data_IF_169604456280
#
_entry.id   IF_169604456280
#
_cell.length_a   1.000
_cell.length_b   1.000
_cell.length_c   1.000
_cell.angle_alpha   90.00
_cell.angle_beta   90.00
_cell.angle_gamma   90.00
#
_symmetry.space_group_name_H-M   'P 1'
#
loop_
_entity.id
_entity.type
_entity.pdbx_description
1 polymer ?
#
# COMPACT_ATOMS: atom_id res chain seq x y z
N UNK A 1 -3.19 13.01 -21.09
CA UNK A 1 -2.64 11.55 -21.38
C UNK A 1 -1.39 12.11 -21.90
N UNK A 2 0.24 11.82 -22.02
CA UNK A 2 1.32 12.42 -22.43
C UNK A 2 1.77 11.93 -23.77
N UNK A 3 2.46 12.06 -24.80
CA UNK A 3 2.64 11.40 -26.25
C UNK A 3 3.45 10.23 -26.38
N UNK A 4 3.36 9.21 -26.96
CA UNK A 4 3.74 7.94 -26.51
C UNK A 4 5.10 7.70 -26.90
N UNK A 5 6.02 7.50 -26.06
CA UNK A 5 7.46 7.06 -26.31
C UNK A 5 7.71 5.46 -26.78
N UNK A 6 8.66 5.71 -27.65
CA UNK A 6 9.16 4.76 -28.19
C UNK A 6 9.72 3.47 -27.73
N UNK A 7 9.02 2.56 -27.29
CA UNK A 7 9.57 1.45 -26.38
C UNK A 7 10.90 0.18 -27.21
N UNK A 8 11.35 -0.02 -26.43
CA UNK A 8 12.50 -0.57 -26.97
C UNK A 8 12.52 -1.93 -27.03
N UNK A 9 12.71 -2.71 -28.32
CA UNK A 9 12.87 -4.29 -29.00
C UNK A 9 13.88 -5.16 -28.61
N UNK A 10 13.01 -5.86 -27.21
CA UNK A 10 14.21 -6.50 -26.47
C UNK A 10 14.42 -7.91 -27.34
N UNK A 11 13.33 -8.70 -27.23
CA UNK A 11 13.88 -9.78 -28.11
C UNK A 11 12.51 -10.17 -29.45
N UNK A 12 13.16 -11.02 -30.04
CA UNK A 12 12.61 -11.70 -31.28
C UNK A 12 12.21 -13.41 -31.52
N UNK A 13 11.16 -13.12 -30.67
CA UNK A 13 11.20 -14.91 -30.85
C UNK A 13 9.79 -15.43 -31.22
N UNK A 14 9.01 -16.31 -30.57
CA UNK A 14 7.81 -16.79 -30.78
C UNK A 14 6.95 -15.78 -30.60
N UNK A 15 7.12 -14.89 -29.69
CA UNK A 15 6.84 -13.55 -29.33
C UNK A 15 7.86 -12.32 -29.61
N UNK A 16 6.99 -10.38 -29.41
CA UNK A 16 7.92 -9.42 -29.82
C UNK A 16 7.85 -8.94 -28.35
N UNK A 17 9.28 -8.72 -27.70
CA UNK A 17 8.98 -8.10 -26.16
C UNK A 17 9.51 -6.93 -26.58
N UNK A 18 8.39 -6.14 -25.65
CA UNK A 18 9.31 -4.40 -25.33
C UNK A 18 9.36 -3.80 -24.00
N UNK A 19 10.21 -3.90 -23.76
CA UNK A 19 10.83 -2.64 -22.78
C UNK A 19 10.55 -1.23 -22.85
N UNK A 20 9.41 -0.60 -21.78
CA UNK A 20 9.54 0.95 -22.02
C UNK A 20 10.25 1.67 -21.06
N UNK A 21 11.28 0.83 -20.23
CA UNK A 21 12.32 1.51 -20.04
C UNK A 21 12.48 1.64 -18.49
N UNK A 22 10.95 2.09 -18.05
CA UNK A 22 10.72 2.12 -16.61
C UNK A 22 9.18 1.63 -16.25
N UNK A 23 8.63 1.36 -14.91
CA UNK A 23 7.08 1.14 -14.78
C UNK A 23 6.20 2.22 -15.14
N UNK A 24 5.49 2.06 -16.26
CA UNK A 24 4.60 2.99 -17.37
C UNK A 24 2.88 2.91 -16.98
N UNK A 25 2.70 3.29 -16.41
CA UNK A 25 1.21 3.25 -16.74
C UNK A 25 0.55 4.59 -17.37
N UNK A 26 -0.78 3.78 -18.45
CA UNK A 26 -0.85 4.49 -19.40
C UNK A 26 -2.06 3.44 -20.71
N UNK A 27 -2.26 4.04 -21.40
CA UNK A 27 -3.40 3.55 -22.48
C UNK A 27 -2.26 3.04 -23.72
N UNK A 28 -2.52 1.74 -23.81
CA UNK A 28 -2.55 1.34 -24.83
C UNK A 28 -1.90 1.74 -26.17
N UNK A 29 -1.18 1.93 -27.06
CA UNK A 29 -0.78 2.58 -28.11
C UNK A 29 -0.24 1.74 -29.16
N UNK A 30 -0.25 1.58 -30.70
CA UNK A 30 -0.19 0.53 -31.44
C UNK A 30 -0.39 1.59 -33.07
N UNK A 31 1.17 1.72 -33.42
CA UNK A 31 1.06 1.89 -35.14
C UNK A 31 1.71 1.03 -36.04
N UNK A 32 1.18 0.86 -36.81
CA UNK A 32 2.35 0.38 -37.56
C UNK A 32 1.18 -0.05 -39.04
N UNK A 33 1.64 -0.60 -40.23
CA UNK A 33 1.12 -1.03 -41.52
C UNK A 33 0.82 -2.15 -41.28
N UNK A 34 -0.43 -3.10 -41.61
CA UNK A 34 -0.95 -4.39 -41.81
C UNK A 34 -0.61 -4.60 -42.83
N UNK A 35 -0.23 -5.93 -43.84
CA UNK A 35 -0.64 -6.27 -45.33
C UNK A 35 -1.74 -6.96 -45.20
N UNK A 36 -2.14 -7.74 -43.79
CA UNK A 36 -3.43 -8.16 -43.89
C UNK A 36 -3.57 -7.96 -42.76
N UNK A 37 -4.95 -8.37 -42.32
CA UNK A 37 -6.06 -8.49 -41.51
C UNK A 37 -5.45 -9.64 -40.55
N UNK A 38 -4.91 -9.10 -38.75
CA UNK A 38 -4.15 -9.63 -37.78
C UNK A 38 -4.89 -9.71 -36.77
N UNK A 39 -4.80 -10.62 -35.85
CA UNK A 39 -5.04 -10.21 -34.25
C UNK A 39 -3.76 -10.21 -33.78
N UNK A 40 -3.46 -9.46 -32.77
CA UNK A 40 -2.27 -9.07 -31.73
C UNK A 40 -3.01 -9.69 -30.44
N UNK A 41 -2.65 -10.10 -29.51
CA UNK A 41 -2.46 -10.13 -28.09
C UNK A 41 -1.75 -9.68 -27.27
N UNK A 42 -1.40 -8.64 -26.72
CA UNK A 42 -0.68 -7.73 -26.18
C UNK A 42 -0.75 -7.99 -24.65
N UNK A 43 0.00 -8.90 -24.41
CA UNK A 43 0.16 -8.76 -22.43
C UNK A 43 1.50 -8.09 -22.25
N UNK A 44 0.92 -7.50 -20.95
CA UNK A 44 1.39 -6.50 -19.84
C UNK A 44 1.72 -7.02 -18.50
N UNK A 45 3.49 -6.97 -18.10
CA UNK A 45 3.63 -6.91 -16.77
C UNK A 45 4.51 -6.20 -16.38
N UNK A 46 4.44 -6.16 -15.45
CA UNK A 46 5.87 -5.32 -14.09
C UNK A 46 7.83 -5.87 -14.32
N UNK A 47 7.38 -7.64 -14.84
CA UNK A 47 8.32 -7.87 -14.82
C UNK A 47 8.02 -9.37 -15.46
N UNK A 48 9.70 -10.21 -16.38
CA UNK A 48 9.66 -11.13 -16.97
C UNK A 48 10.26 -12.25 -16.15
N UNK A 49 9.31 -13.45 -16.42
CA UNK A 49 9.54 -14.94 -15.93
C UNK A 49 9.92 -15.78 -17.13
N UNK A 50 11.05 -16.64 -17.24
CA UNK A 50 11.42 -17.27 -17.58
C UNK A 50 11.54 -16.56 -19.44
N UNK A 51 11.84 -15.24 -19.45
CA UNK A 51 11.72 -14.24 -21.02
C UNK A 51 10.27 -13.92 -21.20
N UNK A 52 9.39 -14.28 -20.72
CA UNK A 52 8.20 -14.12 -21.03
C UNK A 52 7.67 -13.08 -19.92
N UNK A 53 6.11 -12.11 -20.64
CA UNK A 53 5.22 -11.46 -19.35
C UNK A 53 4.88 -12.64 -18.71
N UNK A 54 4.14 -12.72 -17.74
CA UNK A 54 3.75 -13.39 -17.10
C UNK A 54 1.94 -12.92 -17.65
N UNK A 55 1.69 -13.46 -18.05
CA UNK A 55 -0.17 -13.17 -18.99
C UNK A 55 -1.01 -13.53 -17.54
N UNK A 56 -0.73 -15.18 -17.42
CA UNK A 56 -1.75 -15.48 -16.51
C UNK A 56 -1.02 -15.91 -15.39
N UNK A 57 -1.71 -15.49 -14.07
CA UNK A 57 -1.29 -15.69 -12.78
C UNK A 57 -2.28 -15.91 -12.17
N UNK A 58 -2.47 -17.41 -11.32
CA UNK A 58 -3.73 -17.49 -10.94
C UNK A 58 -5.11 -17.32 -12.01
N UNK A 59 -5.91 -16.79 -11.76
CA UNK A 59 -7.32 -16.65 -12.80
C UNK A 59 -7.16 -15.15 -13.08
N UNK A 60 -6.08 -14.71 -13.12
CA UNK A 60 -5.89 -13.65 -13.61
C UNK A 60 -5.56 -13.04 -15.10
N UNK A 61 -5.33 -12.75 -16.18
CA UNK A 61 -5.32 -12.16 -17.54
C UNK A 61 -4.83 -11.23 -18.07
N UNK A 62 -3.52 -10.90 -17.69
CA UNK A 62 -2.59 -9.40 -18.02
C UNK A 62 -2.61 -9.38 -19.37
N UNK A 63 -3.60 -9.25 -20.46
CA UNK A 63 -3.44 -8.99 -21.68
C UNK A 63 -4.72 -8.46 -22.62
N UNK A 64 -4.63 -7.87 -23.32
CA UNK A 64 -5.87 -7.50 -24.45
C UNK A 64 -5.13 -7.72 -25.66
N UNK A 65 -6.80 -7.77 -26.66
CA UNK A 65 -6.22 -8.40 -28.14
C UNK A 65 -7.23 -6.84 -28.75
N UNK A 66 -6.20 -7.14 -30.14
CA UNK A 66 -6.21 -5.88 -31.34
C UNK A 66 -6.42 -6.29 -32.50
N UNK A 67 -7.14 -6.11 -33.10
CA UNK A 67 -7.49 -6.77 -34.37
C UNK A 67 -7.32 -5.40 -35.66
N UNK A 68 -5.88 -5.52 -35.86
CA UNK A 68 -5.50 -4.50 -36.91
C UNK A 68 -6.10 -4.94 -38.67
N UNK A 69 -6.69 -3.79 -39.08
CA UNK A 69 -6.84 -3.88 -40.46
C UNK A 69 -6.08 -3.68 -41.74
N UNK A 70 -6.26 -4.44 -42.76
CA UNK A 70 -5.29 -4.34 -43.95
C UNK A 70 -4.55 -2.61 -44.11
N UNK A 71 -3.37 -2.31 -43.90
CA UNK A 71 -3.48 -0.35 -44.55
C UNK A 71 -2.74 -0.20 -43.22
N UNK A 72 -2.92 1.35 -43.21
CA UNK A 72 -2.28 1.70 -41.95
C UNK A 72 -3.11 2.07 -40.86
N UNK A 73 -2.43 1.35 -39.41
CA UNK A 73 -2.95 1.46 -37.79
C UNK A 73 -3.10 2.36 -36.84
N UNK A 74 -3.40 3.30 -36.74
CA UNK A 74 -3.03 3.97 -35.22
C UNK A 74 -3.99 4.07 -34.65
N UNK A 75 -3.62 3.14 -33.02
CA UNK A 75 -4.43 3.35 -32.25
C UNK A 75 -4.51 3.42 -30.95
N UNK A 76 -5.14 4.16 -30.03
CA UNK A 76 -5.13 4.47 -28.94
C UNK A 76 -6.58 3.37 -28.01
N UNK A 77 -6.34 3.23 -26.81
CA UNK A 77 -7.55 2.58 -25.70
C UNK A 77 -7.83 3.73 -24.84
N UNK A 78 -8.34 4.70 -24.86
CA UNK A 78 -8.74 5.46 -23.07
C UNK A 78 -9.70 4.35 -22.57
N UNK A 79 -10.20 3.51 -22.99
CA UNK A 79 -11.23 3.17 -21.84
C UNK A 79 -10.54 1.96 -20.84
N UNK A 80 -9.00 1.52 -21.16
CA UNK A 80 -8.52 0.55 -19.99
C UNK A 80 -7.46 0.84 -20.40
N UNK A 81 -6.89 1.60 -18.96
CA UNK A 81 -5.56 1.97 -18.26
C UNK A 81 -4.77 0.85 -17.87
N UNK A 82 -3.72 0.41 -18.46
CA UNK A 82 -2.77 -0.46 -18.38
C UNK A 82 -1.42 -0.52 -17.55
N UNK A 83 -0.81 -1.29 -16.42
CA UNK A 83 0.10 -0.66 -15.78
C UNK A 83 1.55 -2.03 -16.26
N UNK A 84 2.72 -1.57 -16.22
CA UNK A 84 3.74 -2.46 -16.47
C UNK A 84 5.01 -1.84 -17.10
N UNK A 85 6.32 -2.57 -16.83
CA UNK A 85 7.14 -2.24 -17.68
C UNK A 85 7.15 -3.22 -19.32
N UNK A 86 6.74 -4.02 -19.46
CA UNK A 86 7.01 -4.81 -20.36
C UNK A 86 5.84 -4.71 -21.37
N UNK A 87 5.75 -5.26 -22.63
CA UNK A 87 4.76 -5.63 -23.47
C UNK A 87 4.97 -6.89 -23.89
N UNK A 88 4.19 -7.83 -24.47
CA UNK A 88 4.56 -8.64 -24.99
C UNK A 88 3.57 -9.08 -26.45
N UNK A 89 4.21 -9.30 -26.97
CA UNK A 89 3.57 -9.18 -28.29
C UNK A 89 2.80 -10.59 -29.04
N UNK A 90 1.91 -11.35 -29.07
CA UNK A 90 1.72 -12.36 -30.00
C UNK A 90 0.97 -12.02 -31.16
N UNK A 91 1.22 -12.37 -32.62
CA UNK A 91 0.73 -11.77 -33.56
C UNK A 91 0.94 -13.11 -34.72
N UNK A 92 -0.24 -13.10 -35.82
CA UNK A 92 -0.01 -14.03 -36.50
C UNK A 92 0.72 -14.08 -37.94
N UNK A 93 1.13 -12.71 -37.98
CA UNK A 93 2.43 -12.31 -39.02
C UNK A 93 3.28 -11.46 -38.31
N UNK A 94 3.90 -11.43 -37.25
CA UNK A 94 5.02 -11.15 -36.40
C UNK A 94 6.88 -10.28 -37.44
N UNK A 95 6.58 -10.84 -39.12
CA UNK A 95 7.25 -10.06 -39.90
C UNK A 95 6.67 -8.99 -39.91
N UNK A 96 5.65 -8.36 -39.93
CA UNK A 96 4.70 -7.16 -40.21
C UNK A 96 4.59 -6.12 -38.63
N UNK A 97 5.23 -6.50 -37.66
CA UNK A 97 5.68 -6.05 -36.82
C UNK A 97 6.59 -4.97 -36.50
N UNK A 98 7.96 -5.45 -38.01
CA UNK A 98 9.13 -4.48 -37.74
C UNK A 98 8.86 -3.31 -38.21
N UNK A 99 9.48 -2.62 -37.23
CA UNK A 99 9.21 -1.04 -37.07
C UNK A 99 7.77 -0.72 -36.27
N UNK A 100 6.87 -1.47 -35.90
CA UNK A 100 5.44 -1.21 -35.39
C UNK A 100 6.19 -0.17 -33.96
N UNK A 101 5.14 0.21 -33.63
CA UNK A 101 5.50 1.16 -32.28
C UNK A 101 4.28 0.75 -31.53
N UNK A 102 4.70 -0.13 -30.32
CA UNK A 102 3.79 -0.85 -29.68
C UNK A 102 4.57 -0.39 -28.11
N UNK A 103 3.62 0.67 -27.55
CA UNK A 103 3.90 0.93 -26.19
C UNK A 103 2.35 1.56 -25.51
N UNK A 104 2.80 2.12 -24.34
CA UNK A 104 1.79 3.16 -23.21
C UNK A 104 2.03 4.09 -23.39
N UNK A 105 0.95 5.03 -23.42
CA UNK A 105 0.30 6.20 -23.82
C UNK A 105 0.78 7.21 -22.22
N UNK A 106 1.44 7.35 -21.57
CA UNK A 106 1.78 7.51 -20.01
C UNK A 106 0.30 8.47 -19.87
N UNK A 107 -0.66 8.38 -18.74
CA UNK A 107 -1.28 9.47 -17.63
C UNK A 107 -0.97 9.34 -16.82
N UNK A 108 -1.18 10.75 -16.10
CA UNK A 108 -0.27 11.05 -15.13
C UNK A 108 -1.58 12.16 -14.31
N UNK A 109 -1.85 12.10 -13.34
CA UNK A 109 -2.08 13.28 -12.24
C UNK A 109 -1.48 14.35 -12.90
N UNK A 110 -2.01 15.73 -12.88
CA UNK A 110 -1.48 16.82 -13.13
C UNK A 110 -0.93 17.65 -11.91
N UNK A 111 0.22 16.49 -10.83
CA UNK A 111 0.56 17.64 -9.29
C UNK A 111 2.27 17.94 -9.68
N UNK A 112 1.98 18.61 -8.71
CA UNK A 112 3.71 19.85 -9.07
C UNK A 112 4.41 19.33 -7.67
N UNK A 113 5.24 18.65 -8.05
CA UNK A 113 6.52 17.87 -7.49
C UNK A 113 7.26 19.19 -6.59
N UNK A 114 7.58 18.75 -5.29
CA UNK A 114 8.53 19.44 -4.47
C UNK A 114 9.65 19.35 -4.81
N UNK A 115 10.94 20.24 -5.29
CA UNK A 115 12.33 20.02 -5.35
C UNK A 115 13.00 19.85 -3.96
N UNK A 116 13.69 19.03 -3.53
CA UNK A 116 14.21 18.54 -3.15
C UNK A 116 16.05 18.38 -3.17
N UNK A 117 17.04 18.49 -2.54
CA UNK A 117 18.46 18.53 -2.61
C UNK A 117 19.25 17.90 -1.76
N UNK A 118 19.73 16.82 -2.13
CA UNK A 118 20.11 15.73 -1.79
C UNK A 118 21.81 15.61 -1.60
N UNK A 119 22.49 15.30 -0.32
CA UNK A 119 23.66 14.96 -0.16
C UNK A 119 24.02 14.15 -0.69
N UNK A 120 23.42 12.78 -0.76
CA UNK A 120 23.56 11.39 -1.51
C UNK A 120 22.89 11.26 -2.84
N UNK A 121 23.69 10.46 -3.55
CA UNK A 121 22.99 9.83 -4.38
C UNK A 121 22.06 9.03 -4.49
N UNK A 122 22.52 8.28 -3.40
CA UNK A 122 21.59 7.02 -3.61
C UNK A 122 20.33 7.37 -2.67
N UNK A 123 20.41 8.17 -1.46
CA UNK A 123 19.17 9.22 -0.78
C UNK A 123 18.55 9.65 -2.27
N UNK A 124 18.70 10.88 -2.92
CA UNK A 124 18.61 11.08 -4.15
C UNK A 124 17.70 10.06 -4.68
N UNK A 125 17.83 9.37 -5.45
CA UNK A 125 17.65 8.16 -6.23
C UNK A 125 16.17 7.15 -5.66
N UNK A 126 16.94 6.92 -4.26
CA UNK A 126 15.85 6.40 -3.13
C UNK A 126 14.54 7.35 -3.47
N UNK A 127 14.02 8.60 -2.89
CA UNK A 127 13.62 9.85 -3.07
C UNK A 127 12.64 9.74 -4.57
N UNK A 128 13.70 9.58 -5.27
CA UNK A 128 13.06 9.65 -6.89
C UNK A 128 12.07 8.69 -7.16
N UNK A 129 12.70 7.28 -6.97
CA UNK A 129 12.02 6.46 -7.10
C UNK A 129 10.74 6.03 -6.26
N UNK A 130 10.68 6.85 -5.24
CA UNK A 130 9.57 6.79 -4.29
C UNK A 130 8.29 7.79 -4.80
N UNK A 131 8.71 9.00 -5.30
CA UNK A 131 8.12 10.11 -5.80
C UNK A 131 7.18 9.46 -7.17
N UNK A 132 8.13 9.22 -8.03
CA UNK A 132 7.73 7.84 -8.99
C UNK A 132 6.25 6.98 -8.81
N UNK A 133 6.73 6.06 -7.79
CA UNK A 133 5.62 4.97 -7.27
C UNK A 133 4.56 6.06 -6.85
N UNK A 134 4.71 7.15 -6.05
CA UNK A 134 3.63 7.33 -5.87
C UNK A 134 2.63 7.93 -7.20
N UNK A 135 3.32 8.89 -7.95
CA UNK A 135 2.59 9.06 -9.63
C UNK A 135 2.12 8.02 -10.25
N UNK A 136 2.76 7.05 -9.96
CA UNK A 136 2.01 5.98 -10.72
C UNK A 136 0.67 5.31 -9.92
N UNK A 137 0.86 4.84 -8.63
CA UNK A 137 -0.54 4.84 -7.72
C UNK A 137 -1.57 6.48 -8.22
N UNK A 138 -1.28 7.21 -8.37
CA UNK A 138 -2.32 8.35 -8.25
C UNK A 138 -2.92 8.86 -9.60
N UNK A 139 -4.54 8.39 -9.79
CA UNK A 139 -5.09 8.49 -11.04
C UNK A 139 -6.23 9.35 -10.47
N UNK A 140 -7.68 8.87 -10.51
CA UNK A 140 -9.11 9.03 -10.08
C UNK A 140 -8.63 9.18 -8.63
N UNK A 141 -8.34 8.11 -7.94
CA UNK A 141 -7.64 8.22 -6.09
C UNK A 141 -6.77 7.50 -6.04
N UNK A 142 -5.78 7.20 -4.84
CA UNK A 142 -4.92 6.56 -4.75
C UNK A 142 -5.37 5.42 -5.13
N UNK A 143 -4.50 4.50 -5.42
CA UNK A 143 -4.43 3.17 -5.70
C UNK A 143 -3.62 2.36 -5.23
N UNK A 144 -3.68 1.25 -4.81
CA UNK A 144 -2.81 0.20 -4.07
C UNK A 144 -1.39 0.01 -4.95
N UNK A 145 -1.44 -0.78 -6.20
CA UNK A 145 -0.54 -0.85 -7.19
C UNK A 145 -1.38 -0.46 -8.41
N UNK A 146 -0.82 0.46 -9.47
CA UNK A 146 -1.69 0.57 -10.91
C UNK A 146 -1.86 -0.88 -11.83
N UNK A 147 -0.89 -2.31 -10.97
CA UNK A 147 -1.03 -3.29 -12.38
C UNK A 147 -1.77 -4.36 -12.31
N UNK A 148 -2.43 -4.29 -10.72
CA UNK A 148 -3.21 -5.68 -10.59
C UNK A 148 -4.49 -4.89 -10.14
N UNK A 149 -4.97 -4.44 -8.69
CA UNK A 149 -5.84 -4.06 -8.17
C UNK A 149 -6.53 -2.97 -8.61
N UNK A 150 -5.77 -1.58 -8.76
CA UNK A 150 -5.82 -0.36 -9.06
C UNK A 150 -7.18 0.39 -8.00
N UNK A 151 -6.99 -0.18 -6.75
CA UNK A 151 -8.28 -0.14 -5.71
C UNK A 151 -7.31 0.85 -4.36
N UNK A 152 -8.60 1.96 -4.03
CA UNK A 152 -8.52 2.78 -2.91
C UNK A 152 -8.86 1.72 -1.52
N UNK A 153 -7.26 1.23 -1.07
CA UNK A 153 -7.68 0.94 0.42
C UNK A 153 -7.02 2.11 1.57
N UNK A 154 -7.67 1.67 2.49
CA UNK A 154 -7.85 2.63 3.73
C UNK A 154 -6.24 3.57 3.81
N UNK A 155 -5.66 1.71 4.31
CA UNK A 155 -4.81 1.90 5.03
C UNK A 155 -3.58 2.54 3.87
N UNK A 156 -3.37 1.96 2.26
CA UNK A 156 -2.38 2.14 1.14
C UNK A 156 -2.62 3.88 1.42
N UNK A 157 -3.68 4.24 0.77
CA UNK A 157 -3.63 5.86 0.85
C UNK A 157 -3.19 6.72 2.15
N UNK A 158 -3.68 5.98 3.40
CA UNK A 158 -3.04 6.69 4.32
C UNK A 158 -1.21 6.99 4.30
N UNK A 159 -0.61 5.74 4.31
CA UNK A 159 1.08 5.80 3.70
C UNK A 159 1.13 6.95 2.38
N UNK A 160 0.48 6.77 1.38
CA UNK A 160 0.62 8.08 0.26
C UNK A 160 0.16 9.00 0.72
N UNK A 161 -1.15 9.19 1.13
CA UNK A 161 -1.01 10.77 1.89
C UNK A 161 -0.22 11.51 2.02
N UNK A 162 0.50 10.49 3.22
CA UNK A 162 2.10 10.84 4.84
C UNK A 162 2.87 11.26 3.54
N UNK A 163 3.22 10.59 2.40
CA UNK A 163 4.85 10.78 1.67
C UNK A 163 4.50 11.99 0.18
N UNK A 164 3.06 11.78 0.25
CA UNK A 164 2.14 12.60 -0.88
C UNK A 164 2.02 14.46 -0.41
N UNK A 165 2.00 14.59 1.15
CA UNK A 165 2.32 15.83 1.63
C UNK A 165 3.66 16.54 1.36
N UNK A 166 4.95 15.46 1.25
CA UNK A 166 6.14 15.94 1.32
C UNK A 166 6.72 16.17 -0.24
N UNK A 167 6.06 14.74 -1.30
CA UNK A 167 6.19 15.36 -2.20
C UNK A 167 5.58 16.22 -3.49
N UNK A 168 4.51 16.86 -3.15
CA UNK A 168 3.89 17.31 -3.90
C UNK A 168 3.20 18.88 -3.25
N UNK A 169 2.49 19.18 -4.24
CA UNK A 169 1.94 20.56 -3.63
C UNK A 169 0.09 20.14 -3.90
N UNK A 170 -0.54 20.96 -2.95
CA UNK A 170 -1.54 21.08 -2.91
C UNK A 170 -2.64 19.91 -2.17
N UNK A 171 -3.60 20.03 -1.98
CA UNK A 171 -4.64 18.55 -1.08
C UNK A 171 -5.54 18.29 -1.38
N UNK A 172 -6.78 19.02 -2.39
CA UNK A 172 -7.72 18.41 -3.23
C UNK A 172 -7.54 17.15 -3.90
N UNK A 173 -6.75 16.62 -3.88
CA UNK A 173 -6.67 15.09 -4.38
C UNK A 173 -6.94 14.11 -2.86
N UNK A 174 -6.47 14.66 -2.34
CA UNK A 174 -6.10 13.63 -0.68
C UNK A 174 -7.65 14.20 -0.19
N UNK A 175 -8.27 15.13 -0.41
CA UNK A 175 -9.86 15.60 0.52
C UNK A 175 -10.73 14.81 -0.44
N UNK A 176 -10.16 14.25 -1.96
CA UNK A 176 -11.42 13.62 -2.46
C UNK A 176 -11.17 12.23 -2.42
N UNK A 177 -10.25 11.74 -2.35
CA UNK A 177 -9.60 10.73 -1.68
C UNK A 177 -10.33 9.84 -0.31
N UNK A 178 -10.16 10.80 0.66
CA UNK A 178 -10.83 10.74 2.22
C UNK A 178 -12.56 10.54 2.04
N UNK A 179 -13.07 11.64 1.04
CA UNK A 179 -14.15 11.17 0.37
C UNK A 179 -14.84 10.29 -0.03
N UNK A 180 -14.65 9.74 -1.05
CA UNK A 180 -14.67 8.47 -1.60
C UNK A 180 -14.76 7.34 -0.15
N UNK A 181 -13.80 7.41 0.76
CA UNK A 181 -13.50 6.26 1.57
C UNK A 181 -14.82 6.26 2.17
N UNK A 182 -14.92 7.93 2.66
CA UNK A 182 -16.04 7.72 3.76
C UNK A 182 -17.39 7.80 3.04
N UNK A 183 -17.41 7.44 1.40
CA UNK A 183 -18.78 6.76 0.65
C UNK A 183 -18.97 5.76 1.03
N UNK A 184 -17.76 4.52 1.68
CA UNK A 184 -17.65 3.51 1.12
C UNK A 184 -17.70 2.54 3.24
N UNK A 185 -18.65 3.65 3.68
CA UNK A 185 -19.23 2.75 5.37
C UNK A 185 -20.39 2.30 4.81
N UNK A 186 -20.26 1.26 5.51
CA UNK A 186 -21.52 -0.02 5.35
C UNK A 186 -22.25 0.19 6.42
N UNK A 187 -23.36 -0.44 6.33
CA UNK A 187 -24.40 -0.24 7.54
C UNK A 187 -23.75 -1.08 8.96
N UNK A 188 -22.93 -1.55 8.60
CA UNK A 188 -22.29 -2.43 9.46
C UNK A 188 -21.47 -1.40 10.54
N UNK A 189 -21.12 -0.56 9.86
CA UNK A 189 -20.58 0.85 10.67
C UNK A 189 -19.01 0.47 10.77
N UNK A 190 -18.52 -0.33 9.65
CA UNK A 190 -17.28 -0.80 9.06
C UNK A 190 -16.89 -0.18 7.67
N UNK A 191 -15.85 0.29 6.62
CA UNK A 191 -15.63 0.65 5.73
C UNK A 191 -15.49 -0.65 4.87
N UNK A 192 -15.64 -0.63 3.74
CA UNK A 192 -15.72 -1.43 2.36
C UNK A 192 -13.99 -1.64 2.28
N UNK A 193 -13.63 -2.27 1.71
CA UNK A 193 -12.47 -3.12 1.86
C UNK A 193 -11.72 -2.04 0.91
N UNK A 194 -12.21 -1.89 -0.26
CA UNK A 194 -11.82 -0.47 -1.20
C UNK A 194 -13.01 0.00 -1.38
N UNK A 195 -12.73 1.39 -1.82
CA UNK A 195 -13.41 2.64 -2.15
C UNK A 195 -13.25 3.37 -4.13
N UNK A 196 -14.39 3.18 -4.48
CA UNK A 196 -16.00 2.83 -4.54
C UNK A 196 -15.65 1.20 -4.38
N UNK A 197 -16.39 0.14 -3.60
CA UNK A 197 -16.31 -0.76 -4.05
C UNK A 197 -17.87 -1.37 -2.92
N UNK A 198 -18.41 -2.57 -3.30
CA UNK A 198 -19.26 -3.41 -2.71
C UNK A 198 -19.02 -4.63 -2.41
N UNK A 199 -17.61 -4.82 -2.35
CA UNK A 199 -17.30 -6.66 -2.10
C UNK A 199 -17.48 -6.90 -0.44
N UNK A 200 -18.10 -7.50 -0.54
CA UNK A 200 -18.37 -8.23 0.85
C UNK A 200 -17.84 -8.42 2.05
N UNK A 201 -16.24 -8.52 1.97
CA UNK A 201 -14.79 -8.54 2.89
C UNK A 201 -14.90 -7.44 3.35
N UNK A 202 -14.12 -7.31 4.08
CA UNK A 202 -13.85 -6.18 5.00
C UNK A 202 -12.87 -6.06 5.88
N UNK A 203 -12.07 -5.27 6.30
CA UNK A 203 -10.65 -5.65 7.05
C UNK A 203 -11.19 -4.39 7.98
N UNK A 204 -11.16 -4.71 9.09
CA UNK A 204 -11.37 -3.99 10.72
C UNK A 204 -10.38 -2.90 10.83
N UNK A 205 -9.70 -3.18 11.00
CA UNK A 205 -7.94 -2.72 10.71
C UNK A 205 -7.91 -1.39 10.19
N UNK A 206 -8.30 -1.51 9.37
CA UNK A 206 -8.55 -0.50 7.47
C UNK A 206 -9.52 0.33 8.29
N UNK A 207 -10.45 0.41 9.08
CA UNK A 207 -11.88 1.30 9.66
C UNK A 207 -11.07 2.24 10.44
N UNK A 208 -10.25 1.36 11.20
CA UNK A 208 -9.35 2.05 12.55
C UNK A 208 -8.10 3.11 12.09
N UNK A 209 -7.56 3.11 10.48
CA UNK A 209 -6.83 4.08 9.95
C UNK A 209 -7.38 5.12 9.50
N UNK A 210 -8.88 5.09 9.59
CA UNK A 210 -9.25 6.17 8.71
C UNK A 210 -9.48 7.38 9.49
N UNK A 211 -10.28 7.55 10.66
CA UNK A 211 -9.59 8.58 11.91
C UNK A 211 -8.38 9.00 11.93
N UNK A 212 -7.11 8.16 11.50
CA UNK A 212 -5.67 8.87 11.54
C UNK A 212 -5.50 9.70 10.41
N UNK A 213 -5.53 8.68 9.53
CA UNK A 213 -6.09 9.16 7.85
C UNK A 213 -6.51 11.02 7.94
N UNK A 214 -7.19 11.04 8.56
CA UNK A 214 -8.16 12.38 8.72
C UNK A 214 -7.65 13.36 9.57
N UNK A 215 -7.18 13.11 10.97
CA UNK A 215 -6.14 14.02 11.64
C UNK A 215 -4.89 14.25 10.93
N UNK A 216 -4.27 13.21 10.23
CA UNK A 216 -3.17 13.89 9.50
C UNK A 216 -3.28 14.90 8.63
N UNK A 217 -4.31 14.47 7.65
CA UNK A 217 -4.50 15.47 6.79
C UNK A 217 -5.26 16.73 7.38
N UNK A 218 -5.95 16.94 8.65
CA UNK A 218 -6.40 18.18 9.40
C UNK A 218 -5.00 18.48 9.61
N UNK A 219 -4.06 18.13 10.00
CA UNK A 219 -2.81 18.73 10.78
C UNK A 219 -2.09 19.35 9.88
N UNK A 220 -1.75 18.68 8.45
CA UNK A 220 -1.12 18.86 7.26
C UNK A 220 -1.59 19.93 6.55
N UNK A 221 -3.31 20.27 6.77
CA UNK A 221 -3.86 20.92 5.35
C UNK A 221 -4.09 22.83 6.60
N UNK A 222 -4.91 22.00 7.69
CA UNK A 222 -5.52 23.14 8.30
C UNK A 222 -7.05 23.04 7.94
N UNK A 223 -7.41 22.19 6.83
CA UNK A 223 -8.58 22.26 6.15
C UNK A 223 -9.61 21.35 7.64
N UNK A 224 -10.35 22.06 8.15
CA UNK A 224 -10.86 21.37 9.48
C UNK A 224 -12.83 20.94 8.81
N UNK A 225 -12.75 21.29 6.99
CA UNK A 225 -14.29 21.52 6.92
C UNK A 225 -14.24 19.81 6.31
N UNK A 226 -13.25 19.44 6.42
CA UNK A 226 -13.46 17.57 5.80
C UNK A 226 -14.27 16.68 6.96
N UNK A 227 -14.18 17.36 8.30
CA UNK A 227 -14.94 16.77 8.82
C UNK A 227 -16.93 16.54 9.11
N UNK A 228 -17.24 17.94 7.89
CA UNK A 228 -18.39 17.44 7.72
C UNK A 228 -19.04 16.35 7.05
N UNK A 229 -18.29 15.46 6.28
CA UNK A 229 -18.46 14.63 5.98
C UNK A 229 -17.55 13.47 6.65
N UNK A 230 -16.61 13.59 6.89
CA UNK A 230 -15.70 12.56 7.75
C UNK A 230 -15.86 11.79 9.37
N UNK A 231 -16.54 13.11 10.04
CA UNK A 231 -16.99 13.16 11.62
C UNK A 231 -18.07 12.45 11.54
N UNK A 232 -19.61 11.99 10.92
CA UNK A 232 -20.15 11.30 11.12
C UNK A 232 -19.75 9.69 10.73
N UNK A 233 -18.81 9.31 9.64
CA UNK A 233 -18.41 8.22 9.82
C UNK A 233 -17.43 7.78 10.82
N UNK A 234 -16.50 8.69 11.51
CA UNK A 234 -15.65 7.81 12.50
C UNK A 234 -16.23 7.79 13.31
N UNK A 235 -17.34 8.62 14.19
CA UNK A 235 -18.08 8.31 15.21
C UNK A 235 -18.86 7.06 15.00
N UNK A 236 -19.34 6.73 13.61
CA UNK A 236 -19.66 5.32 13.44
C UNK A 236 -18.60 4.08 13.78
N UNK A 237 -17.62 4.05 13.16
CA UNK A 237 -16.70 3.23 12.93
C UNK A 237 -16.35 3.11 14.53
N UNK A 238 -16.37 4.25 15.30
CA UNK A 238 -15.80 4.07 17.07
C UNK A 238 -16.40 3.63 17.71
N UNK A 239 -17.90 3.67 17.29
CA UNK A 239 -18.98 3.44 18.19
C UNK A 239 -18.90 1.28 17.74
N UNK A 240 -19.35 0.72 16.27
CA UNK A 240 -18.99 -0.15 16.18
C UNK A 240 -17.83 -0.95 16.87
N UNK A 241 -16.18 0.04 17.05
CA UNK A 241 -15.44 -1.27 17.96
C UNK A 241 -16.11 -0.90 19.33
N UNK A 242 -16.47 0.22 19.80
CA UNK A 242 -16.97 0.69 21.38
C UNK A 242 -18.11 -0.87 21.96
N UNK A 243 -19.41 -0.82 20.73
CA UNK A 243 -19.77 -1.80 20.86
C UNK A 243 -19.54 -3.17 21.09
N UNK A 244 -18.16 -3.38 20.43
CA UNK A 244 -17.24 -5.27 20.35
C UNK A 244 -16.47 -5.63 21.29
N UNK A 245 -16.99 -4.04 22.73
CA UNK A 245 -15.55 -4.50 23.26
C UNK A 245 -16.37 -5.64 24.45
N UNK A 246 -16.04 -6.55 24.97
CA UNK A 246 -16.47 -7.24 26.05
C UNK A 246 -16.27 -7.37 27.09
N UNK A 247 -16.44 -8.11 27.89
CA UNK A 247 -16.58 -8.54 29.56
C UNK A 247 -14.92 -8.26 29.98
N UNK A 248 -13.71 -9.19 29.03
CA UNK A 248 -12.42 -8.77 29.12
C UNK A 248 -11.63 -7.15 29.22
N UNK A 249 -12.58 -6.42 28.69
CA UNK A 249 -12.02 -5.30 28.28
C UNK A 249 -11.18 -4.97 26.94
N UNK A 250 -11.42 -6.04 26.18
CA UNK A 250 -11.16 -6.29 25.04
C UNK A 250 -12.04 -6.73 23.57
N UNK A 251 -11.42 -6.33 22.77
CA UNK A 251 -12.20 -6.23 21.08
C UNK A 251 -11.61 -8.18 20.69
N UNK A 252 -12.62 -8.57 20.65
CA UNK A 252 -12.34 -9.99 20.03
C UNK A 252 -12.12 -10.08 18.70
N UNK A 253 -11.10 -10.82 17.56
CA UNK A 253 -11.21 -11.15 16.51
C UNK A 253 -12.87 -10.95 15.61
N UNK A 254 -12.71 -10.37 14.95
CA UNK A 254 -14.05 -10.12 14.32
C UNK A 254 -14.20 -11.68 13.44
N UNK A 255 -15.63 -12.23 13.37
CA UNK A 255 -15.96 -13.16 12.74
C UNK A 255 -16.27 -12.81 11.29
N UNK A 256 -16.59 -13.92 10.57
CA UNK A 256 -16.59 -13.85 9.19
C UNK A 256 -17.99 -13.39 8.70
N UNK A 257 -17.81 -12.65 8.09
CA UNK A 257 -16.77 -12.15 6.89
C UNK A 257 -15.73 -11.36 6.93
N UNK A 258 -15.55 -10.79 7.96
CA UNK A 258 -14.46 -9.87 8.58
C UNK A 258 -12.80 -10.79 8.04
N UNK A 259 -12.14 -9.93 7.41
CA UNK A 259 -10.99 -10.25 7.02
C UNK A 259 -9.82 -9.73 8.81
N UNK A 260 -9.59 -10.49 9.29
CA UNK A 260 -8.47 -9.94 10.47
C UNK A 260 -7.43 -9.31 9.68
N UNK A 261 -7.27 -9.07 8.68
CA UNK A 261 -5.91 -8.81 7.86
C UNK A 261 -4.38 -7.41 8.95
N UNK A 262 -4.05 -8.06 9.58
CA UNK A 262 -2.92 -6.64 9.68
C UNK A 262 -1.51 -6.26 8.30
N UNK A 263 -0.67 -7.11 8.19
CA UNK A 263 0.66 -7.18 7.38
C UNK A 263 0.57 -8.70 6.82
N UNK A 264 1.06 -8.54 5.85
CA UNK A 264 1.86 -9.50 4.92
C UNK A 264 3.27 -10.46 5.83
N UNK A 265 2.94 -10.63 7.00
CA UNK A 265 3.71 -11.52 7.83
C UNK A 265 3.26 -12.49 8.43
N UNK A 266 3.92 -13.49 8.71
CA UNK A 266 3.49 -14.93 9.40
C UNK A 266 2.46 -14.62 10.53
N UNK A 267 1.35 -14.99 11.01
CA UNK A 267 0.66 -14.94 12.45
C UNK A 267 -0.31 -13.75 11.74
N UNK A 268 -0.20 -12.64 10.49
CA UNK A 268 -1.15 -11.13 10.49
C UNK A 268 -1.46 -11.11 9.33
N UNK A 269 -1.33 -12.13 8.43
CA UNK A 269 -2.30 -12.02 7.53
C UNK A 269 -3.63 -12.79 7.50
N UNK A 270 -4.01 -13.37 8.35
CA UNK A 270 -5.03 -13.95 8.96
C UNK A 270 -5.78 -14.43 7.93
N UNK A 271 -5.70 -15.04 6.44
CA UNK A 271 -6.12 -15.36 5.71
C UNK A 271 -7.85 -16.82 5.62
N UNK A 272 -7.52 -17.16 6.69
CA UNK A 272 -8.17 -18.20 7.48
C UNK A 272 -8.87 -18.00 8.03
N UNK A 273 -8.80 -16.80 8.20
CA UNK A 273 -10.44 -16.44 9.28
C UNK A 273 -11.47 -15.97 8.14
N UNK A 274 -11.27 -15.48 6.69
CA UNK A 274 -12.41 -15.37 5.94
C UNK A 274 -12.86 -17.02 5.44
N UNK A 275 -12.10 -18.28 5.19
CA UNK A 275 -12.83 -19.99 5.27
C UNK A 275 -13.03 -20.27 6.43
N UNK A 276 -13.18 -19.80 7.37
CA UNK A 276 -14.03 -20.42 8.64
C UNK A 276 -12.78 -21.63 8.56
N UNK A 277 -11.61 -21.60 8.68
CA UNK A 277 -10.92 -23.22 8.89
C UNK A 277 -9.84 -22.82 10.22
N UNK A 278 -9.75 -21.19 10.83
CA UNK A 278 -9.23 -21.14 11.75
C UNK A 278 -10.24 -21.72 12.89
N UNK A 279 -10.07 -21.99 13.99
CA UNK A 279 -10.76 -22.86 15.17
C UNK A 279 -11.54 -21.13 15.80
N UNK A 280 -12.87 -20.92 15.72
CA UNK A 280 -13.26 -19.84 16.23
C UNK A 280 -13.43 -19.72 17.95
N UNK A 281 -12.44 -20.24 18.05
CA UNK A 281 -12.32 -20.04 19.02
C UNK A 281 -12.21 -18.22 19.94
N UNK A 282 -12.66 -17.60 20.94
CA UNK A 282 -12.45 -16.33 21.36
C UNK A 282 -11.15 -16.25 21.41
N UNK A 283 -10.88 -15.28 20.57
CA UNK A 283 -9.41 -14.56 20.26
C UNK A 283 -8.85 -13.25 20.02
N UNK A 284 -7.99 -12.75 20.94
CA UNK A 284 -7.86 -11.18 20.61
C UNK A 284 -6.03 -11.06 20.32
N UNK A 285 -6.41 -10.13 19.41
CA UNK A 285 -5.47 -9.85 19.14
C UNK A 285 -4.68 -8.30 19.11
N UNK A 286 -3.13 -8.71 19.49
CA UNK A 286 -2.74 -7.39 20.46
C UNK A 286 -2.76 -5.96 19.15
N UNK A 287 -2.85 -6.34 17.80
CA UNK A 287 -2.30 -5.15 16.77
C UNK A 287 -4.03 -4.93 16.46
N UNK A 288 -5.06 -5.49 16.73
CA UNK A 288 -6.44 -4.78 16.80
C UNK A 288 -6.92 -3.79 18.08
N UNK A 289 -6.65 -4.60 19.06
CA UNK A 289 -6.51 -3.68 20.33
C UNK A 289 -5.69 -2.59 20.26
N UNK A 290 -4.60 -2.58 20.65
CA UNK A 290 -4.04 -1.23 20.22
C UNK A 290 -4.11 -0.44 19.24
N UNK A 291 -4.45 -0.61 17.74
CA UNK A 291 -5.07 -0.14 16.62
C UNK A 291 -6.12 0.68 17.38
N UNK A 292 -7.02 0.28 18.04
CA UNK A 292 -8.17 0.95 18.50
C UNK A 292 -7.92 2.11 19.57
N UNK A 293 -7.18 1.95 20.54
CA UNK A 293 -6.37 2.92 21.33
C UNK A 293 -5.77 3.57 20.68
N UNK A 294 -5.11 3.66 19.92
CA UNK A 294 -4.58 4.40 19.17
C UNK A 294 -5.21 5.05 18.47
N UNK A 295 -6.54 5.36 17.59
CA UNK A 295 -7.05 5.58 17.05
C UNK A 295 -8.20 6.39 17.76
N UNK A 296 -8.35 5.83 19.14
CA UNK A 296 -9.49 6.76 20.20
C UNK A 296 -8.75 8.12 20.23
N UNK A 297 -7.11 8.14 20.75
CA UNK A 297 -5.85 9.13 20.94
C UNK A 297 -6.18 10.16 19.69
N UNK A 298 -6.10 9.62 18.44
CA UNK A 298 -6.95 10.51 17.40
C UNK A 298 -7.64 11.49 17.72
N UNK A 299 -8.97 10.74 17.77
CA UNK A 299 -10.44 10.88 17.53
C UNK A 299 -10.61 12.35 18.40
N UNK A 300 -9.55 12.10 20.01
CA UNK A 300 -9.40 12.83 21.14
C UNK A 300 -8.74 14.08 20.67
N UNK A 301 -8.29 14.08 19.33
CA UNK A 301 -7.60 15.34 19.04
C UNK A 301 -8.54 16.07 17.91
N UNK A 302 -8.59 15.38 17.02
CA UNK A 302 -10.10 15.77 16.04
C UNK A 302 -10.87 16.75 16.85
N UNK A 303 -11.62 15.70 17.22
CA UNK A 303 -12.54 16.64 18.15
C UNK A 303 -12.59 16.86 19.36
N UNK A 304 -11.50 17.79 20.32
CA UNK A 304 -11.02 18.35 21.26
C UNK A 304 -11.91 17.10 22.27
N UNK A 305 -12.02 15.79 22.47
CA UNK A 305 -12.84 15.07 23.67
C UNK A 305 -11.66 14.33 23.73
N UNK A 306 -11.36 14.29 25.39
CA UNK A 306 -10.80 13.22 26.08
C UNK A 306 -11.57 12.01 26.03
N UNK A 307 -10.55 11.32 25.80
CA UNK A 307 -11.17 9.65 25.88
C UNK A 307 -10.09 8.52 26.93
N UNK A 308 -10.52 8.32 27.84
CA UNK A 308 -9.84 7.46 29.11
C UNK A 308 -9.80 6.35 28.83
N UNK A 309 -8.26 5.99 28.02
CA UNK A 309 -8.60 4.24 28.01
C UNK A 309 -7.59 3.75 29.12
N UNK A 310 -7.78 3.99 29.79
CA UNK A 310 -7.14 3.35 30.98
C UNK A 310 -7.13 2.03 31.08
N UNK A 311 -8.88 1.73 31.18
CA UNK A 311 -8.89 0.23 31.62
C UNK A 311 -8.54 -0.31 30.37
N UNK A 312 -8.83 -0.34 29.16
CA UNK A 312 -8.49 -1.24 28.11
C UNK A 312 -6.85 -1.32 28.28
N UNK A 313 -5.82 -0.75 28.25
CA UNK A 313 -5.33 -0.35 28.44
C UNK A 313 -4.22 -1.37 29.57
N UNK A 314 -4.96 -1.54 30.90
CA UNK A 314 -4.32 -2.36 31.62
C UNK A 314 -5.38 -3.70 31.08
N UNK A 315 -6.27 -4.26 30.61
CA UNK A 315 -6.42 -5.11 29.94
C UNK A 315 -5.66 -5.73 28.75
N UNK A 316 -5.15 -4.75 27.85
CA UNK A 316 -3.78 -5.16 27.16
C UNK A 316 -2.35 -5.66 27.77
N UNK A 317 -2.42 -5.11 28.65
CA UNK A 317 -1.04 -4.94 29.71
C UNK A 317 -1.05 -6.73 29.99
N UNK A 318 -2.58 -7.13 31.02
CA UNK A 318 -2.60 -8.19 31.27
C UNK A 318 -2.91 -9.21 30.44
N UNK A 319 -3.51 -8.96 29.62
CA UNK A 319 -3.42 -10.46 28.61
C UNK A 319 -1.89 -10.93 27.51
N UNK A 320 -1.56 -9.49 27.22
CA UNK A 320 -0.20 -9.62 26.25
C UNK A 320 0.64 -9.51 26.67
N UNK A 321 1.07 -8.88 27.90
CA UNK A 321 2.38 -8.50 28.28
C UNK A 321 2.83 -9.66 29.01
N UNK A 322 4.74 -9.58 28.69
CA UNK A 322 5.33 -11.01 29.06
C UNK A 322 6.65 -10.50 29.66
N UNK A 323 6.50 -10.24 31.19
CA UNK A 323 7.90 -9.16 32.21
C UNK A 323 9.26 -10.14 31.57
N UNK A 324 9.41 -11.07 31.91
CA UNK A 324 10.45 -12.12 31.84
C UNK A 324 10.96 -11.53 30.39
N UNK A 325 10.32 -11.11 29.38
CA UNK A 325 11.04 -11.15 27.93
C UNK A 325 10.57 -9.43 28.03
N UNK A 326 10.28 -8.65 28.27
CA UNK A 326 9.73 -7.22 28.14
C UNK A 326 9.27 -6.99 27.11
N UNK A 327 7.80 -8.04 26.25
CA UNK A 327 7.15 -7.91 25.04
C UNK A 327 6.28 -8.14 24.85
N UNK A 328 4.90 -7.79 24.20
CA UNK A 328 3.58 -8.28 23.89
C UNK A 328 3.55 -9.35 22.91
N UNK A 329 2.81 -10.72 22.90
CA UNK A 329 2.43 -11.94 22.20
C UNK A 329 1.72 -11.42 21.41
N UNK A 330 1.48 -11.84 20.32
CA UNK A 330 0.77 -11.30 19.17
C UNK A 330 -0.64 -11.82 19.08
N UNK A 331 -1.23 -12.69 20.10
CA UNK A 331 -2.64 -13.14 20.37
C UNK A 331 -2.78 -13.71 21.70
N UNK A 332 -3.93 -14.21 21.91
CA UNK A 332 -4.11 -15.25 23.28
C UNK A 332 -4.16 -16.43 22.75
N UNK A 333 -3.77 -16.98 21.45
CA UNK A 333 -3.62 -18.05 20.64
C UNK A 333 -2.52 -18.44 20.38
N UNK A 334 -1.42 -17.17 19.71
CA UNK A 334 -0.14 -17.27 19.16
C UNK A 334 0.65 -16.42 20.37
N UNK A 335 1.48 -17.17 21.03
CA UNK A 335 2.62 -16.38 21.99
C UNK A 335 3.69 -16.01 21.46
N UNK A 336 3.89 -16.13 20.14
CA UNK A 336 5.40 -15.56 19.41
C UNK A 336 5.15 -14.23 19.66
N UNK A 337 5.97 -13.37 18.95
CA UNK A 337 5.96 -11.83 19.08
C UNK A 337 6.34 -11.29 17.87
N UNK A 338 5.34 -10.23 17.41
CA UNK A 338 5.66 -9.23 16.17
C UNK A 338 6.17 -7.96 16.16
N UNK A 339 6.68 -7.30 15.82
CA UNK A 339 7.49 -6.17 15.46
C UNK A 339 6.06 -5.13 15.48
N UNK A 340 5.39 -5.00 14.54
CA UNK A 340 4.23 -4.34 14.59
C UNK A 340 3.43 -3.99 15.56
N UNK A 341 2.89 -5.93 16.44
CA UNK A 341 1.86 -5.32 17.78
C UNK A 341 3.15 -5.21 18.47
N UNK A 342 3.67 -5.17 18.84
CA UNK A 342 5.06 -4.23 20.10
C UNK A 342 5.23 -2.78 19.50
N UNK A 343 5.29 -2.32 18.39
CA UNK A 343 5.55 -0.78 18.34
C UNK A 343 4.36 -0.28 18.26
N UNK A 344 3.27 -0.90 17.92
CA UNK A 344 1.64 0.06 18.17
C UNK A 344 1.08 -0.01 19.59
N UNK A 345 1.70 -1.16 20.62
CA UNK A 345 1.83 -1.21 21.72
C UNK A 345 2.62 -0.48 22.72
N UNK A 346 4.13 0.10 22.07
CA UNK A 346 4.21 1.73 22.26
C UNK A 346 3.70 2.43 22.14
N UNK A 347 3.21 2.87 20.81
CA UNK A 347 2.77 3.82 20.30
C UNK A 347 1.61 4.19 21.55
N UNK A 348 1.08 3.44 21.96
CA UNK A 348 -0.04 3.20 23.39
C UNK A 348 0.54 4.08 24.49
N UNK A 349 1.51 3.95 24.70
CA UNK A 349 2.36 4.34 25.78
C UNK A 349 2.17 2.54 26.46
N UNK A 350 2.56 1.55 25.85
CA UNK A 350 2.28 0.34 27.58
C UNK A 350 3.89 0.09 26.71
N UNK A 351 4.00 -1.20 27.28
CA UNK A 351 5.67 -1.26 27.18
C UNK A 351 6.61 -0.77 28.48
N UNK A 352 7.83 -1.43 29.14
CA UNK A 352 8.85 -0.72 29.66
C UNK A 352 9.95 -0.16 28.76
N UNK A 353 10.57 0.24 29.62
CA UNK A 353 12.11 0.73 28.76
C UNK A 353 12.97 -0.03 27.98
N UNK A 354 13.05 -1.29 28.02
CA UNK A 354 13.67 -2.41 26.92
C UNK A 354 12.94 -2.40 25.71
N UNK A 355 11.38 -2.07 25.41
CA UNK A 355 11.11 -2.31 24.38
C UNK A 355 11.51 -1.62 22.69
N UNK A 356 12.04 -0.18 22.86
CA UNK A 356 12.28 0.13 22.35
C UNK A 356 13.84 -0.26 21.27
N UNK A 357 14.94 -0.48 22.22
CA UNK A 357 15.89 -1.66 22.04
C UNK A 357 15.27 -2.99 21.42
N UNK A 358 14.47 -3.60 21.70
CA UNK A 358 14.32 -4.71 21.32
C UNK A 358 13.46 -4.89 20.02
N UNK A 359 12.67 -3.79 19.57
CA UNK A 359 12.23 -3.54 18.46
C UNK A 359 13.63 -2.91 17.43
N UNK A 360 14.40 -2.22 17.64
CA UNK A 360 15.47 -2.10 17.12
C UNK A 360 16.25 -3.21 16.53
N UNK A 361 16.62 -4.20 17.52
CA UNK A 361 16.74 -5.58 17.36
C UNK A 361 16.31 -6.28 16.86
N UNK A 362 15.42 -6.61 16.78
CA UNK A 362 13.56 -7.03 16.40
C UNK A 362 14.06 -8.38 15.91
N UNK A 363 14.70 -9.24 17.45
CA UNK A 363 15.35 -10.57 17.66
C UNK A 363 14.52 -11.29 18.38
N UNK A 364 13.86 -12.57 17.87
CA UNK A 364 12.39 -13.30 18.15
C UNK A 364 11.35 -12.95 17.73
N UNK A 365 11.30 -11.80 16.94
CA UNK A 365 10.25 -11.19 16.25
C UNK A 365 9.68 -11.67 14.92
N UNK A 366 8.56 -11.71 14.74
CA UNK A 366 8.30 -11.27 13.19
C UNK A 366 8.42 -9.89 12.77
N UNK A 367 9.32 -9.99 11.78
CA UNK A 367 9.84 -8.77 11.42
C UNK A 367 8.50 -7.79 10.76
N UNK A 368 8.38 -6.49 10.73
CA UNK A 368 7.43 -5.75 10.24
C UNK A 368 7.31 -5.73 8.49
N UNK A 369 6.94 -5.62 7.92
CA UNK A 369 6.37 -5.46 6.73
C UNK A 369 6.35 -4.50 6.65
N UNK A 370 6.63 -3.95 4.60
CA UNK A 370 6.95 -3.00 4.20
C UNK A 370 5.35 -1.75 4.72
N UNK A 371 4.31 -2.46 4.42
CA UNK A 371 3.17 -1.36 4.86
C UNK A 371 2.79 -0.80 6.01
N UNK A 372 3.52 -1.70 6.95
CA UNK A 372 3.21 -1.36 8.44
C UNK A 372 4.31 -0.82 8.91
N UNK A 373 5.62 -1.00 8.31
CA UNK A 373 7.09 -0.28 9.02
C UNK A 373 6.79 1.52 9.54
N UNK A 374 5.94 2.17 8.93
CA UNK A 374 5.78 3.31 9.19
C UNK A 374 5.24 3.73 10.93
N UNK A 375 4.36 2.50 11.36
CA UNK A 375 4.18 2.13 13.01
C UNK A 375 5.51 2.07 13.82
N UNK A 376 6.15 1.15 13.37
CA UNK A 376 7.82 1.02 13.71
C UNK A 376 8.72 2.06 14.08
N UNK A 377 8.76 3.24 12.99
CA UNK A 377 9.68 3.96 12.71
C UNK A 377 9.32 5.32 13.62
N UNK A 378 7.52 5.40 14.35
CA UNK A 378 6.91 6.40 14.61
C UNK A 378 7.10 6.38 16.05
N UNK A 379 6.81 4.88 16.30
CA UNK A 379 7.22 4.61 17.75
C UNK A 379 8.52 4.93 18.33
N UNK A 380 9.78 4.31 17.73
CA UNK A 380 10.61 4.45 18.14
C UNK A 380 11.39 6.11 17.83
N UNK A 381 10.77 6.68 17.01
CA UNK A 381 11.30 8.22 17.21
C UNK A 381 10.42 9.10 17.81
N UNK A 382 9.14 8.35 18.66
CA UNK A 382 8.24 8.95 19.54
C UNK A 382 9.25 8.87 20.81
N UNK A 383 9.83 7.55 21.10
CA UNK A 383 10.63 7.26 22.58
C UNK A 383 11.45 8.21 22.09
N UNK A 384 12.66 8.18 21.50
CA UNK A 384 13.89 8.92 21.86
C UNK A 384 14.81 9.57 20.14
N UNK A 385 14.41 10.55 20.13
CA UNK A 385 15.19 11.27 19.16
C UNK A 385 16.38 10.36 18.34
N UNK A 386 17.60 9.56 19.37
CA UNK A 386 18.31 8.77 18.65
C UNK A 386 18.22 7.65 18.05
N UNK A 387 16.93 7.34 17.34
CA UNK A 387 16.86 6.46 16.77
C UNK A 387 16.45 6.90 15.43
N UNK A 388 16.64 7.87 15.09
CA UNK A 388 16.66 8.47 13.71
C UNK A 388 18.07 8.02 12.66
N UNK A 389 19.02 7.19 12.85
CA UNK A 389 19.77 6.84 12.50
C UNK A 389 19.26 5.29 11.72
N UNK A 390 18.64 4.34 13.16
CA UNK A 390 18.32 3.21 12.67
C UNK A 390 17.24 3.40 11.36
N UNK A 391 16.26 4.42 11.50
CA UNK A 391 14.91 4.46 10.83
C UNK A 391 15.58 4.63 8.86
N UNK A 392 16.56 5.93 8.87
CA UNK A 392 16.80 5.97 7.48
C UNK A 392 18.06 4.96 7.24
N UNK A 393 18.89 4.41 8.23
CA UNK A 393 19.33 3.20 7.99
C UNK A 393 18.57 1.89 7.28
N UNK A 394 17.67 1.53 7.44
CA UNK A 394 16.58 0.45 7.50
C UNK A 394 15.74 1.06 5.98
N UNK A 395 15.29 2.09 6.00
CA UNK A 395 14.74 2.72 4.70
C UNK A 395 16.12 2.69 3.80
N UNK A 396 16.93 3.21 3.56
CA UNK A 396 18.21 3.08 2.64
C UNK A 396 18.30 1.22 2.70
N UNK A 397 18.54 0.16 3.37
CA UNK A 397 18.32 -1.21 3.12
C UNK A 397 17.34 -1.50 2.11
N UNK A 398 15.90 -1.12 2.50
CA UNK A 398 14.38 -1.57 2.17
C UNK A 398 14.87 -0.89 0.78
N UNK A 399 14.88 0.03 0.62
CA UNK A 399 14.88 1.08 -0.95
C UNK A 399 16.01 0.54 -1.60
N UNK A 400 17.52 0.27 -0.73
CA UNK A 400 18.64 0.12 -1.98
C UNK A 400 18.37 -1.48 -2.61
N UNK A 401 18.02 -2.54 -1.64
CA UNK A 401 18.02 -3.50 -2.13
C UNK A 401 17.05 -3.91 -3.66
N UNK A 402 16.06 -2.88 -3.41
CA UNK A 402 15.16 -2.56 -4.55
C UNK A 402 15.48 -1.80 -5.76
N UNK A 403 16.57 -0.94 -5.70
CA UNK A 403 17.47 -0.25 -6.55
C UNK A 403 18.49 -1.40 -7.50
N UNK A 404 18.70 -2.07 -6.49
CA UNK A 404 20.09 -3.08 -7.17
C UNK A 404 20.09 -3.97 -7.71
N UNK A 405 18.22 -4.38 -7.56
CA UNK A 405 17.51 -5.10 -8.40
C UNK A 405 16.86 -4.26 -9.65
N UNK A 406 17.32 -3.15 -9.78
CA UNK A 406 16.83 -2.45 -10.93
C UNK A 406 15.49 -1.90 -11.04
N UNK A 407 14.89 -1.69 -9.94
CA UNK A 407 13.43 -1.09 -9.65
C UNK A 407 13.33 0.38 -10.10
N UNK A 408 12.37 0.61 -10.87
CA UNK A 408 11.92 2.05 -10.88
C UNK A 408 10.55 2.17 -10.29
N UNK A 409 10.62 1.76 -9.41
CA UNK A 409 9.36 2.30 -8.55
C UNK A 409 9.24 0.99 -7.67
N UNK A 410 9.08 1.28 -6.20
CA UNK A 410 9.01 0.33 -5.00
C UNK A 410 8.23 -0.31 -4.99
N UNK A 411 8.25 -1.67 -4.39
CA UNK A 411 7.47 -2.94 -4.58
C UNK A 411 6.55 -3.30 -3.51
N UNK A 412 5.49 -3.98 -3.41
CA UNK A 412 4.53 -3.72 -2.70
C UNK A 412 4.99 -5.06 -1.04
N UNK A 413 5.81 -6.12 -1.06
CA UNK A 413 7.13 -6.76 -0.62
C UNK A 413 8.57 -6.56 -0.48
N UNK A 414 9.10 -7.09 0.47
CA UNK A 414 10.64 -7.00 -0.30
C UNK A 414 11.25 -8.02 -0.74
N UNK A 415 9.56 -9.46 -0.74
CA UNK A 415 10.13 -10.72 -2.31
C UNK A 415 9.97 -9.76 -3.49
N UNK A 416 9.10 -9.01 -3.73
CA UNK A 416 9.36 -8.68 -5.24
C UNK A 416 7.89 -9.22 -5.88
N UNK A 417 8.40 -9.59 -7.26
CA UNK A 417 7.25 -10.53 -8.00
C UNK A 417 6.90 -11.75 -7.87
N UNK A 418 8.32 -12.61 -7.28
CA UNK A 418 7.66 -13.71 -6.34
C UNK A 418 6.47 -14.01 -5.49
N UNK A 419 6.26 -13.09 -5.13
CA UNK A 419 5.22 -13.18 -4.06
C UNK A 419 4.08 -13.49 -4.52
N UNK A 420 3.22 -13.79 -3.83
CA UNK A 420 1.35 -13.89 -3.90
C UNK A 420 1.40 -15.05 -5.01
N UNK A 421 2.19 -15.93 -5.18
CA UNK A 421 2.57 -16.89 -6.48
C UNK A 421 2.85 -16.65 -7.73
N UNK A 422 3.62 -15.44 -7.69
CA UNK A 422 4.42 -14.23 -8.60
C UNK A 422 3.11 -13.57 -9.18
N UNK A 423 2.40 -13.09 -8.44
CA UNK A 423 1.72 -11.64 -8.36
C UNK A 423 1.91 -10.41 -7.71
N UNK A 424 2.94 -10.44 -6.69
CA UNK A 424 3.93 -9.30 -6.47
C UNK A 424 3.99 -7.92 -6.92
N UNK A 425 3.27 -6.61 -6.88
CA UNK A 425 3.69 -5.43 -7.51
C UNK A 425 4.88 -5.21 -7.49
N UNK A 426 5.39 -4.67 -8.31
CA UNK A 426 6.49 -3.45 -8.34
C UNK A 426 6.27 -2.60 -8.36
N UNK A 427 4.81 -2.04 -8.06
CA UNK A 427 4.69 -0.44 -7.63
C UNK A 427 3.47 -0.61 -7.06
N UNK A 428 4.20 -0.33 -5.85
CA UNK A 428 2.87 -0.07 -4.43
C UNK A 428 3.25 1.18 -4.10
N UNK A 429 2.18 2.03 -3.77
CA UNK A 429 1.82 3.04 -3.09
C UNK A 429 2.43 3.38 -1.66
N UNK A 430 2.20 2.46 -1.03
CA UNK A 430 2.65 2.37 0.35
C UNK A 430 3.70 2.41 0.78
N UNK A 431 4.92 1.94 -0.22
CA UNK A 431 6.39 1.55 -0.22
C UNK A 431 6.70 2.68 -0.56
N UNK A 432 6.13 4.11 -0.66
CA UNK A 432 7.09 5.30 -0.91
C UNK A 432 7.43 6.08 0.10
N UNK A 433 7.43 5.79 1.74
CA UNK A 433 7.80 5.90 2.69
C UNK A 433 8.88 6.59 2.77
N UNK A 434 9.90 6.58 2.21
CA UNK A 434 11.15 7.19 2.08
C UNK A 434 10.84 8.96 2.08
N UNK A 435 10.18 9.45 0.84
CA UNK A 435 9.58 10.92 0.95
C UNK A 435 9.42 11.55 2.51
N UNK A 436 8.48 10.77 3.23
CA UNK A 436 8.12 11.56 4.27
C UNK A 436 9.37 11.44 5.42
N UNK A 437 9.82 10.56 5.69
CA UNK A 437 10.54 10.10 6.74
C UNK A 437 12.46 10.81 6.48
N UNK A 438 13.09 11.14 5.06
CA UNK A 438 14.04 11.74 4.64
C UNK A 438 13.32 13.49 4.73
N UNK A 439 12.29 13.95 4.30
CA UNK A 439 11.50 15.49 4.75
C UNK A 439 11.92 15.42 6.38
N UNK A 440 11.03 14.60 7.37
CA UNK A 440 10.91 14.64 8.88
C UNK A 440 12.29 14.22 9.46
N UNK A 441 13.22 14.09 9.05
CA UNK A 441 14.91 13.73 9.36
C UNK A 441 15.35 14.65 8.87
N UNK A 442 15.45 15.47 8.27
CA UNK A 442 16.48 16.68 7.71
C UNK A 442 17.55 15.67 6.67
N UNK A 443 17.17 14.44 6.02
CA UNK A 443 18.05 14.23 5.16
C UNK A 443 17.76 14.62 3.58
N UNK A 444 17.48 15.90 3.18
CA UNK A 444 16.92 16.61 2.06
C UNK A 444 16.93 17.81 1.87
#
# INVERSE_FOLDING_TARGET
>A
MLPPKKADLLSRGGSLIFDLGEETVGYLFIKYRAEREQTLTVSYGEHLRNGHVARLIHDRDFSVTYTAKTGENEFVNPMRRLAGRYLEVEAEYPEELEGAVITLCPVKLPVRRKKRDFASDTDRRIHDTAVKTLECCMHEHYEDCPWREQALYTMDSRNQMLCGYDAFYGYAFQRHSLRLIAQSLRDDGLLAICAPGDSPIEIPFFSLVYPIQIFEYTERTGDRSVLDFAGPVIRRIMQTFAGAVDETGLIPAFPSPCWNFYEWTDGSDSIGDLTGCRDMRLRYDLILNCMYIYALGFCGRLFGTETDCSAMKEAVRRTFYIPEDGLFRMSTVDGRYSVLGNALAMLCGLGDSRLPERLVSGKNMIPVSLSMVTFLYDALLAADGRYSDFVLADIRRKCGKMLDAGATTFWETELGAEDFGGAGSLCHGWSALAVHYFVRLGAV
#
